data_IF_903903738806
#
_entry.id   IF_903903738806
#
_cell.length_a   1.000
_cell.length_b   1.000
_cell.length_c   1.000
_cell.angle_alpha   90.00
_cell.angle_beta   90.00
_cell.angle_gamma   90.00
#
_symmetry.space_group_name_H-M   'P 1'
#
loop_
_entity.id
_entity.type
_entity.pdbx_description
1 polymer ?
#
# COMPACT_ATOMS: atom_id res chain seq x y z
N UNK A 1 23.27 44.66 29.43
CA UNK A 1 23.45 43.48 29.35
C UNK A 1 23.47 42.55 28.11
N UNK A 2 24.37 42.58 27.23
CA UNK A 2 24.71 42.16 26.04
C UNK A 2 24.36 41.32 25.38
N UNK A 3 23.72 39.92 25.19
CA UNK A 3 23.46 39.02 24.47
C UNK A 3 24.55 38.55 23.78
N UNK A 4 25.41 37.95 24.05
CA UNK A 4 26.59 37.65 22.92
C UNK A 4 26.26 35.93 22.08
N UNK A 5 26.13 36.66 20.83
CA UNK A 5 25.24 36.58 19.44
C UNK A 5 26.12 35.33 18.96
N UNK A 6 27.75 35.21 19.87
CA UNK A 6 28.82 34.97 19.29
C UNK A 6 29.47 32.99 19.30
N UNK A 7 28.51 32.22 18.85
CA UNK A 7 29.08 30.83 18.68
C UNK A 7 27.99 29.89 18.15
N UNK A 8 27.37 29.99 16.99
CA UNK A 8 26.79 29.03 16.16
C UNK A 8 27.75 27.56 16.43
N UNK A 9 27.69 26.48 16.92
CA UNK A 9 28.42 24.93 16.86
C UNK A 9 28.52 24.70 15.27
N UNK A 10 29.59 24.83 14.94
CA UNK A 10 29.77 24.07 13.62
C UNK A 10 29.10 22.78 13.21
N UNK A 11 27.90 22.60 12.89
CA UNK A 11 27.29 21.52 12.28
C UNK A 11 27.97 21.39 11.29
N UNK A 12 29.11 19.95 11.11
CA UNK A 12 29.80 19.83 10.27
C UNK A 12 28.92 19.38 9.44
N UNK A 13 28.20 19.76 8.34
CA UNK A 13 27.46 19.91 7.32
C UNK A 13 27.49 18.65 6.30
N UNK A 14 27.25 17.03 6.89
CA UNK A 14 26.86 16.30 5.90
C UNK A 14 25.84 16.79 5.20
N UNK A 15 26.02 17.22 3.86
CA UNK A 15 25.43 17.99 2.79
C UNK A 15 24.13 17.66 2.71
N UNK A 16 22.73 18.24 2.80
CA UNK A 16 21.48 17.51 2.96
C UNK A 16 21.08 16.97 1.36
N UNK A 17 20.87 15.59 1.86
CA UNK A 17 20.69 15.16 0.21
C UNK A 17 19.31 16.08 -0.20
N UNK A 18 19.96 16.47 -1.28
CA UNK A 18 19.40 17.23 -2.18
C UNK A 18 17.49 16.66 -2.75
N UNK A 19 16.82 16.75 -1.75
CA UNK A 19 15.23 15.99 -2.38
C UNK A 19 14.33 15.79 -3.23
N UNK A 20 15.22 16.95 -4.27
CA UNK A 20 14.70 16.83 -5.38
C UNK A 20 15.41 16.19 -6.85
N UNK A 21 16.66 15.74 -6.12
CA UNK A 21 17.35 14.51 -7.00
C UNK A 21 16.26 13.47 -7.16
N UNK A 22 15.45 13.12 -8.70
CA UNK A 22 15.18 12.20 -8.81
C UNK A 22 16.35 10.95 -8.76
N UNK A 23 16.09 9.76 -7.97
CA UNK A 23 17.16 8.22 -7.67
C UNK A 23 16.67 7.67 -8.97
N UNK A 24 17.86 7.87 -10.60
CA UNK A 24 17.34 7.16 -11.92
C UNK A 24 17.43 5.83 -11.63
N UNK A 25 18.24 5.40 -10.92
CA UNK A 25 18.55 3.99 -11.00
C UNK A 25 17.70 2.57 -10.35
N UNK A 26 16.73 3.61 -9.67
CA UNK A 26 15.86 2.71 -8.72
C UNK A 26 14.19 1.54 -10.10
N UNK A 27 14.25 2.30 -11.32
CA UNK A 27 13.36 1.99 -12.16
C UNK A 27 13.74 0.85 -13.02
N UNK A 28 15.19 0.92 -13.18
CA UNK A 28 15.61 -0.18 -14.22
C UNK A 28 16.07 -1.37 -13.65
N UNK A 29 16.33 -1.63 -12.17
CA UNK A 29 16.53 -2.30 -11.28
C UNK A 29 14.96 -3.42 -10.85
N UNK A 30 14.09 -2.50 -10.28
CA UNK A 30 12.83 -2.94 -10.24
C UNK A 30 12.40 -3.89 -11.07
N UNK A 31 12.24 -3.44 -12.21
CA UNK A 31 11.70 -3.70 -13.51
C UNK A 31 12.21 -5.37 -14.07
N UNK A 32 13.97 -5.25 -13.84
CA UNK A 32 14.39 -6.51 -13.47
C UNK A 32 14.19 -8.08 -12.94
N UNK A 33 14.45 -6.92 -11.58
CA UNK A 33 13.89 -8.19 -10.10
C UNK A 33 12.44 -8.80 -10.45
N UNK A 34 11.23 -7.53 -10.92
CA UNK A 34 9.88 -8.21 -11.16
C UNK A 34 9.87 -9.20 -12.27
N UNK A 35 10.89 -9.56 -13.29
CA UNK A 35 10.69 -9.71 -14.21
C UNK A 35 11.84 -10.94 -14.33
N UNK A 36 12.38 -10.78 -13.40
CA UNK A 36 13.36 -12.13 -12.90
C UNK A 36 12.45 -13.41 -12.06
N UNK A 37 11.63 -12.42 -10.86
CA UNK A 37 10.44 -13.67 -10.31
C UNK A 37 9.60 -13.76 -10.76
N UNK A 38 9.15 -13.07 -12.11
CA UNK A 38 8.23 -13.47 -12.78
C UNK A 38 8.67 -14.79 -13.57
N UNK A 39 10.27 -14.56 -14.11
CA UNK A 39 10.60 -15.95 -14.78
C UNK A 39 10.45 -17.19 -14.45
N UNK A 40 10.84 -16.49 -12.92
CA UNK A 40 11.74 -17.94 -11.48
C UNK A 40 9.82 -19.42 -11.42
N UNK A 41 8.70 -17.72 -11.32
CA UNK A 41 7.50 -18.24 -10.87
C UNK A 41 6.92 -18.58 -12.21
N UNK A 42 6.87 -18.39 -13.65
CA UNK A 42 6.54 -19.34 -14.74
C UNK A 42 7.26 -20.93 -15.04
N UNK A 43 8.74 -20.56 -14.42
CA UNK A 43 9.47 -21.81 -14.68
C UNK A 43 9.05 -22.80 -13.91
N UNK A 44 8.37 -22.32 -12.43
CA UNK A 44 7.82 -23.54 -11.66
C UNK A 44 6.75 -24.33 -11.94
N UNK A 45 5.61 -23.72 -12.97
CA UNK A 45 4.31 -23.79 -13.35
C UNK A 45 4.50 -25.35 -14.05
N UNK A 46 5.80 -25.50 -14.91
CA UNK A 46 5.70 -26.92 -15.66
C UNK A 46 6.05 -28.41 -14.63
N UNK A 47 6.30 -28.49 -13.74
CA UNK A 47 7.05 -29.64 -13.02
C UNK A 47 5.26 -30.26 -12.22
N UNK A 48 5.21 -31.40 -13.11
CA UNK A 48 4.42 -32.57 -12.73
C UNK A 48 2.66 -32.27 -12.62
N UNK A 49 2.13 -31.64 -13.47
CA UNK A 49 1.02 -31.77 -13.73
C UNK A 49 -0.14 -32.56 -14.08
N UNK A 50 -1.49 -33.44 -13.49
CA UNK A 50 -2.39 -33.80 -13.84
C UNK A 50 -2.77 -33.67 -14.86
N UNK A 51 -3.79 -34.48 -16.09
CA UNK A 51 -3.82 -34.08 -17.21
C UNK A 51 -5.12 -33.23 -17.08
N UNK A 52 -5.27 -32.89 -16.14
CA UNK A 52 -6.52 -31.43 -15.99
C UNK A 52 -6.27 -30.31 -15.91
N UNK A 53 -5.07 -30.26 -15.31
CA UNK A 53 -4.54 -28.88 -14.79
C UNK A 53 -3.80 -28.95 -16.31
N UNK A 54 -3.30 -29.18 -17.25
CA UNK A 54 -2.68 -29.43 -18.35
C UNK A 54 -3.75 -28.56 -19.45
N UNK A 55 -4.88 -29.40 -18.97
CA UNK A 55 -6.55 -28.86 -19.88
C UNK A 55 -6.62 -27.55 -19.39
N UNK A 56 -6.88 -27.07 -18.00
CA UNK A 56 -6.66 -25.86 -17.30
C UNK A 56 -5.87 -24.70 -17.75
N UNK A 57 -4.60 -24.87 -17.87
CA UNK A 57 -3.11 -23.95 -18.17
C UNK A 57 -4.02 -23.59 -19.79
N UNK A 58 -4.39 -24.33 -20.51
CA UNK A 58 -4.66 -24.12 -22.07
C UNK A 58 -5.41 -22.62 -22.35
N UNK A 59 -6.48 -22.97 -20.95
CA UNK A 59 -7.40 -21.38 -21.41
C UNK A 59 -7.14 -20.13 -21.32
N UNK A 60 -7.27 -19.03 -22.88
CA UNK A 60 -7.14 -17.90 -21.84
C UNK A 60 -6.85 -16.97 -21.27
N UNK A 61 -8.08 -17.27 -20.36
CA UNK A 61 -8.29 -16.82 -18.92
C UNK A 61 -7.78 -16.92 -18.29
N UNK A 62 -6.86 -18.28 -18.41
CA UNK A 62 -5.90 -18.62 -17.39
C UNK A 62 -4.40 -18.06 -17.81
N UNK A 63 -4.61 -17.44 -18.72
CA UNK A 63 -3.28 -16.88 -19.48
C UNK A 63 -3.39 -15.45 -19.24
N UNK A 64 -4.46 -14.58 -18.86
CA UNK A 64 -4.66 -13.69 -18.18
C UNK A 64 -4.52 -13.21 -16.68
N UNK A 65 -4.92 -14.54 -15.67
CA UNK A 65 -4.91 -14.71 -14.64
C UNK A 65 -3.72 -14.70 -13.97
N UNK A 66 -2.45 -16.02 -14.95
CA UNK A 66 -1.00 -15.92 -14.88
C UNK A 66 -0.37 -15.09 -14.82
N UNK A 67 -0.62 -13.90 -15.95
CA UNK A 67 0.47 -12.75 -16.49
C UNK A 67 0.07 -11.64 -15.14
N UNK A 68 -1.75 -11.57 -15.05
CA UNK A 68 -1.80 -10.39 -13.44
C UNK A 68 -0.88 -10.97 -12.33
N UNK A 69 -1.05 -12.34 -11.64
CA UNK A 69 -0.03 -12.91 -10.60
C UNK A 69 1.08 -12.57 -10.68
N UNK A 70 1.68 -12.91 -11.55
CA UNK A 70 2.96 -12.25 -12.39
C UNK A 70 3.48 -11.03 -11.79
N UNK A 71 2.02 -10.10 -12.71
CA UNK A 71 2.48 -8.82 -12.76
C UNK A 71 2.77 -8.30 -11.14
N UNK A 72 1.41 -8.81 -10.35
CA UNK A 72 0.94 -8.56 -8.78
C UNK A 72 2.51 -8.47 -8.09
N UNK A 73 3.18 -9.81 -8.32
CA UNK A 73 3.96 -10.51 -7.36
C UNK A 73 5.52 -9.33 -7.71
N UNK A 74 5.53 -9.11 -8.86
CA UNK A 74 6.73 -7.97 -9.45
C UNK A 74 6.08 -6.39 -8.63
N UNK A 75 4.79 -6.26 -8.56
CA UNK A 75 4.24 -4.84 -7.80
C UNK A 75 4.78 -4.67 -6.80
N UNK A 76 4.75 -5.92 -5.96
CA UNK A 76 4.75 -6.07 -4.57
C UNK A 76 6.00 -6.45 -4.11
N UNK A 77 6.98 -7.20 -4.79
CA UNK A 77 8.36 -7.25 -4.43
C UNK A 77 9.02 -5.40 -5.00
N UNK A 78 8.73 -4.81 -5.81
CA UNK A 78 9.24 -3.49 -6.02
C UNK A 78 8.97 -2.49 -4.98
N UNK A 79 7.68 -2.67 -4.84
CA UNK A 79 7.13 -1.83 -3.54
C UNK A 79 7.91 -2.41 -2.41
N UNK A 80 7.89 -3.08 -1.82
CA UNK A 80 8.58 -3.56 -0.72
C UNK A 80 10.37 -2.78 -0.63
N UNK A 81 10.87 -2.85 -1.78
CA UNK A 81 11.94 -2.65 -2.15
C UNK A 81 12.25 -1.19 -2.02
N UNK A 82 11.33 -0.03 -2.67
CA UNK A 82 10.79 0.93 -2.86
C UNK A 82 10.70 1.22 -1.38
N UNK A 83 9.99 0.65 -0.42
CA UNK A 83 9.41 1.44 0.92
C UNK A 83 10.59 0.98 1.82
N UNK A 84 11.64 0.24 1.71
CA UNK A 84 12.28 -0.42 2.62
C UNK A 84 13.19 0.77 3.08
N UNK A 85 13.84 1.51 2.75
CA UNK A 85 14.92 2.51 2.70
C UNK A 85 13.95 3.73 4.18
N UNK A 86 12.82 3.91 4.12
CA UNK A 86 11.31 4.67 4.59
C UNK A 86 11.25 3.32 6.21
N UNK A 87 11.43 2.57 5.85
CA UNK A 87 11.03 1.35 6.49
C UNK A 87 12.49 1.80 7.87
N UNK A 88 13.50 1.13 7.56
CA UNK A 88 14.50 1.40 8.22
C UNK A 88 15.00 2.58 8.97
N UNK A 89 14.53 3.69 8.04
CA UNK A 89 14.68 5.24 8.80
C UNK A 89 14.12 5.22 9.91
N UNK A 90 12.62 4.99 9.83
CA UNK A 90 11.35 5.19 10.76
C UNK A 90 11.87 4.29 12.01
N UNK A 91 12.24 2.93 11.38
CA UNK A 91 12.11 1.78 11.99
C UNK A 91 13.61 2.51 13.23
N UNK A 92 15.06 2.74 12.59
CA UNK A 92 15.87 2.75 13.73
C UNK A 92 15.52 4.33 14.68
N UNK A 93 14.64 4.78 14.29
CA UNK A 93 14.00 6.24 15.16
C UNK A 93 13.13 5.95 16.33
N UNK A 94 12.72 4.60 16.36
CA UNK A 94 11.66 4.08 16.66
C UNK A 94 11.86 2.99 18.03
N UNK A 95 10.90 3.39 18.94
CA UNK A 95 11.75 2.99 20.24
C UNK A 95 11.17 1.32 20.43
N UNK A 96 11.54 0.43 20.89
CA UNK A 96 11.47 -1.56 20.49
C UNK A 96 10.02 -1.24 20.87
N UNK A 97 8.75 -0.77 21.78
CA UNK A 97 7.76 -1.17 22.05
C UNK A 97 7.06 -0.79 20.67
N UNK A 98 7.42 0.75 19.86
CA UNK A 98 6.69 0.83 18.49
C UNK A 98 7.07 -0.07 17.48
N UNK A 99 8.58 -0.36 17.95
CA UNK A 99 8.67 -1.51 16.74
C UNK A 99 7.75 -3.10 16.51
N UNK A 100 7.65 -3.31 17.89
CA UNK A 100 7.00 -4.55 18.18
C UNK A 100 5.81 -4.57 17.88
N UNK A 101 4.72 -3.15 18.19
CA UNK A 101 3.49 -3.28 17.41
C UNK A 101 3.61 -2.88 16.36
N UNK A 102 4.45 -2.28 15.62
CA UNK A 102 4.26 -2.34 14.10
C UNK A 102 4.51 -3.24 13.60
N UNK A 103 5.11 -4.36 14.15
CA UNK A 103 5.53 -5.74 13.79
C UNK A 103 4.38 -6.52 13.95
N UNK A 104 3.55 -6.71 14.77
CA UNK A 104 2.26 -7.16 14.99
C UNK A 104 1.06 -6.60 14.26
N UNK A 105 1.29 -5.23 14.39
CA UNK A 105 -0.28 -4.88 13.15
C UNK A 105 0.18 -5.21 11.33
N UNK A 106 1.54 -4.80 11.42
CA UNK A 106 2.02 -5.26 9.91
C UNK A 106 1.75 -6.70 9.68
N UNK A 107 1.94 -7.60 10.13
CA UNK A 107 2.09 -8.83 10.17
C UNK A 107 0.38 -9.26 10.49
N UNK A 108 -0.50 -8.79 11.24
CA UNK A 108 -1.59 -8.92 11.42
C UNK A 108 -2.53 -8.56 9.95
N UNK A 109 -2.18 -7.62 9.47
CA UNK A 109 -2.61 -6.71 8.08
C UNK A 109 -2.18 -7.86 6.87
N UNK A 110 -1.16 -8.32 6.97
CA UNK A 110 -0.71 -8.80 6.02
C UNK A 110 -1.36 -10.80 5.99
N UNK A 111 -1.96 -11.20 7.34
CA UNK A 111 -2.50 -12.23 7.92
C UNK A 111 -3.80 -12.11 6.96
N UNK A 112 -4.80 -10.73 7.52
CA UNK A 112 -5.94 -10.67 7.53
C UNK A 112 -6.06 -10.69 5.85
N UNK A 113 -5.23 -9.96 5.06
CA UNK A 113 -4.66 -9.99 3.60
C UNK A 113 -4.78 -11.19 3.30
N UNK A 114 -3.89 -11.96 3.77
CA UNK A 114 -3.49 -13.60 2.83
C UNK A 114 -4.34 -14.50 3.37
N UNK A 115 -5.08 -14.42 4.38
CA UNK A 115 -6.02 -15.65 4.91
C UNK A 115 -7.23 -15.38 4.75
N UNK A 116 -7.70 -13.94 3.72
CA UNK A 116 -8.96 -13.63 3.51
C UNK A 116 -9.49 -14.87 2.36
N UNK A 117 -8.82 -14.71 1.05
CA UNK A 117 -8.69 -15.03 0.57
C UNK A 117 -8.84 -17.16 0.65
N UNK A 118 -8.25 -17.62 1.28
CA UNK A 118 -8.46 -18.82 2.05
C UNK A 118 -9.92 -19.36 2.57
N UNK A 119 -10.30 -18.33 3.22
CA UNK A 119 -11.51 -18.44 4.19
C UNK A 119 -12.29 -18.03 3.40
N UNK A 120 -12.55 -17.19 2.67
CA UNK A 120 -13.85 -17.04 1.52
C UNK A 120 -13.63 -18.41 0.68
N UNK A 121 -12.59 -18.38 0.04
CA UNK A 121 -12.52 -19.78 -0.86
C UNK A 121 -12.89 -21.12 -0.13
N UNK A 122 -12.32 -21.11 0.72
CA UNK A 122 -12.89 -22.95 1.69
C UNK A 122 -13.97 -22.81 2.12
N UNK A 123 -14.57 -21.96 2.61
CA UNK A 123 -16.22 -21.79 2.64
C UNK A 123 -17.02 -22.31 2.21
N UNK A 124 -16.35 -21.73 1.02
CA UNK A 124 -17.56 -22.08 -0.51
C UNK A 124 -17.43 -23.62 -1.21
N UNK A 125 -15.83 -23.59 -1.65
CA UNK A 125 -14.91 -24.31 -2.03
C UNK A 125 -15.19 -25.50 -1.64
N UNK A 126 -15.35 -26.04 -0.47
CA UNK A 126 -15.26 -27.11 0.50
C UNK A 126 -16.44 -28.15 0.05
N UNK A 127 -17.67 -27.02 -0.14
CA UNK A 127 -18.79 -27.95 -0.02
C UNK A 127 -19.47 -28.20 -1.63
N UNK A 128 -18.62 -27.90 -3.03
CA UNK A 128 -18.97 -28.83 -4.06
C UNK A 128 -17.88 -28.71 -4.56
N UNK A 129 -17.48 -30.76 -4.98
CA UNK A 129 -17.19 -31.22 -5.92
C UNK A 129 -15.68 -31.31 -5.78
N UNK A 130 -14.72 -32.27 -6.54
CA UNK A 130 -13.20 -32.66 -6.47
C UNK A 130 -12.32 -31.34 -6.53
N UNK A 131 -11.32 -31.42 -5.78
CA UNK A 131 -10.27 -30.33 -5.61
C UNK A 131 -9.88 -30.30 -6.81
N UNK A 132 -10.04 -28.84 -7.43
CA UNK A 132 -9.51 -28.31 -8.93
C UNK A 132 -8.18 -28.58 -8.50
N UNK A 133 -7.56 -29.56 -9.69
CA UNK A 133 -6.33 -29.45 -9.49
C UNK A 133 -5.26 -28.27 -9.61
N UNK A 134 -5.54 -27.50 -8.91
CA UNK A 134 -4.74 -26.82 -7.92
C UNK A 134 -3.98 -27.67 -7.06
N UNK A 135 -2.69 -27.39 -7.08
CA UNK A 135 -1.62 -27.74 -5.95
C UNK A 135 -1.72 -26.85 -5.37
N UNK A 136 -2.42 -26.31 -3.74
CA UNK A 136 -3.03 -25.71 -2.85
C UNK A 136 -1.15 -24.73 -2.64
N UNK A 137 -0.40 -26.05 -2.37
CA UNK A 137 1.17 -25.69 -1.83
C UNK A 137 1.29 -24.12 -2.91
N UNK A 138 1.69 -24.20 -3.80
CA UNK A 138 2.19 -23.19 -4.44
C UNK A 138 1.36 -21.63 -4.73
N UNK A 139 0.22 -21.67 -5.26
CA UNK A 139 -0.64 -20.66 -4.39
C UNK A 139 -0.28 -19.67 -3.23
N UNK A 140 -0.47 -20.49 -2.08
CA UNK A 140 0.70 -20.23 -0.71
C UNK A 140 1.23 -19.63 -0.97
N UNK A 141 2.56 -20.13 -1.59
CA UNK A 141 3.67 -19.65 -1.75
C UNK A 141 3.74 -18.10 -2.32
N UNK A 142 3.26 -18.09 -3.38
CA UNK A 142 2.75 -16.66 -3.75
C UNK A 142 2.48 -15.44 -3.35
N UNK A 143 1.19 -15.75 -2.28
CA UNK A 143 0.37 -15.42 -1.50
C UNK A 143 0.87 -14.85 -0.41
N UNK A 144 1.84 -15.72 0.23
CA UNK A 144 3.05 -15.57 1.11
C UNK A 144 4.11 -14.49 0.49
N UNK A 145 4.67 -14.86 -0.81
CA UNK A 145 5.45 -13.64 -0.71
C UNK A 145 5.09 -12.53 -1.18
N UNK A 146 4.10 -12.08 -1.58
CA UNK A 146 3.66 -10.98 -2.12
C UNK A 146 2.98 -10.30 -0.54
N UNK A 147 2.52 -11.02 0.69
CA UNK A 147 2.08 -10.36 2.00
C UNK A 147 3.53 -9.48 2.30
N UNK A 148 4.77 -10.51 2.39
CA UNK A 148 5.73 -10.61 3.03
C UNK A 148 6.42 -9.59 2.11
N UNK A 149 6.18 -9.19 0.78
CA UNK A 149 7.28 -8.19 0.02
C UNK A 149 6.43 -6.80 0.74
N UNK A 150 4.90 -6.98 0.48
CA UNK A 150 4.40 -5.40 1.64
C UNK A 150 4.29 -5.20 3.28
N UNK A 151 5.07 -5.81 3.63
CA UNK A 151 5.24 -5.86 4.72
C UNK A 151 6.25 -4.33 5.32
N UNK A 152 7.28 -3.71 4.46
CA UNK A 152 8.04 -3.12 4.94
C UNK A 152 7.33 -1.88 4.53
N UNK A 153 6.73 -1.73 3.75
CA UNK A 153 5.20 -0.16 3.41
C UNK A 153 4.42 -0.47 4.23
N UNK A 154 3.53 -1.57 4.93
CA UNK A 154 2.73 -1.57 5.99
C UNK A 154 3.27 -1.29 7.35
N UNK A 155 4.75 -2.03 7.55
CA UNK A 155 5.55 -1.48 8.86
C UNK A 155 5.84 -0.24 9.10
N UNK A 156 6.03 0.68 8.15
CA UNK A 156 6.57 1.82 7.73
C UNK A 156 5.24 2.74 7.71
N UNK A 157 4.03 2.77 7.54
CA UNK A 157 2.87 3.60 7.39
C UNK A 157 2.34 3.76 8.83
N UNK A 158 1.97 2.10 9.69
CA UNK A 158 2.21 1.95 11.44
C UNK A 158 3.18 2.71 12.27
N UNK A 159 4.71 2.71 11.74
CA UNK A 159 5.49 3.26 12.58
C UNK A 159 5.42 4.90 12.10
N UNK A 160 5.22 5.40 10.88
CA UNK A 160 4.80 6.74 10.83
C UNK A 160 3.72 7.12 11.69
N UNK A 161 2.55 6.47 11.80
CA UNK A 161 0.83 6.93 12.55
C UNK A 161 1.61 6.88 14.28
N UNK A 162 2.41 5.83 14.60
CA UNK A 162 2.80 6.09 16.08
C UNK A 162 3.65 6.81 16.88
N UNK A 163 4.90 7.13 15.39
CA UNK A 163 5.59 8.27 15.78
C UNK A 163 5.18 9.72 16.03
N UNK A 164 3.68 9.81 15.03
CA UNK A 164 3.51 11.21 14.88
C UNK A 164 2.47 11.19 15.96
N UNK A 165 2.07 10.66 16.39
CA UNK A 165 0.61 10.36 17.71
C UNK A 165 1.57 10.35 19.07
N UNK A 166 3.12 9.98 18.93
CA UNK A 166 3.77 9.98 20.44
C UNK A 166 4.41 11.28 20.22
N UNK A 167 4.80 12.13 19.73
CA UNK A 167 5.36 13.63 20.19
C UNK A 167 4.91 14.56 20.21
N UNK A 168 4.05 14.35 21.63
CA UNK A 168 3.31 16.04 22.28
C UNK A 168 4.58 16.95 22.96
N UNK A 169 5.99 16.56 22.41
CA UNK A 169 6.75 17.60 22.86
C UNK A 169 7.20 18.74 21.74
N UNK A 170 6.39 20.21 21.86
CA UNK A 170 7.32 21.09 21.27
C UNK A 170 8.39 20.73 20.44
N UNK A 171 8.48 20.97 19.01
CA UNK A 171 9.85 20.61 18.77
C UNK A 171 10.78 21.88 18.93
N UNK A 172 11.93 22.09 19.43
CA UNK A 172 12.48 23.05 20.03
C UNK A 172 13.25 23.16 18.80
N UNK A 173 13.88 23.14 17.85
CA UNK A 173 14.11 23.01 16.64
C UNK A 173 13.64 24.36 15.90
N UNK A 174 14.80 24.65 14.66
CA UNK A 174 14.77 25.63 13.85
C UNK A 174 13.26 24.78 13.05
N UNK A 175 12.75 26.59 12.77
CA UNK A 175 11.18 26.46 11.99
C UNK A 175 11.34 25.40 10.78
N UNK A 176 12.43 25.77 10.28
CA UNK A 176 12.69 25.10 9.20
C UNK A 176 13.27 23.48 8.75
N UNK A 177 13.99 23.31 9.84
CA UNK A 177 13.61 21.65 9.73
C UNK A 177 12.45 21.07 10.17
N UNK A 178 12.06 21.24 10.98
CA UNK A 178 10.89 21.06 11.12
C UNK A 178 9.07 20.95 9.98
N UNK A 179 9.56 21.76 9.04
CA UNK A 179 8.48 21.95 7.88
C UNK A 179 8.88 21.08 7.00
N UNK A 180 10.71 20.99 7.24
CA UNK A 180 10.89 19.87 5.50
C UNK A 180 11.02 18.09 6.01
N UNK A 181 10.93 17.70 7.16
CA UNK A 181 10.69 16.81 8.11
C UNK A 181 9.07 16.50 7.95
N UNK A 182 8.16 17.59 8.10
CA UNK A 182 7.05 16.70 7.47
C UNK A 182 6.50 16.96 5.84
N UNK A 183 7.11 17.76 5.36
CA UNK A 183 6.95 17.87 4.21
C UNK A 183 7.45 16.34 3.55
N UNK A 184 8.51 15.57 3.93
CA UNK A 184 9.56 14.34 3.66
C UNK A 184 8.81 13.23 4.22
N UNK A 185 7.67 13.59 5.85
CA UNK A 185 6.76 12.38 6.48
C UNK A 185 5.60 12.50 5.37
N UNK A 186 5.00 13.88 4.90
CA UNK A 186 4.02 13.82 3.70
C UNK A 186 4.34 12.82 2.51
N UNK A 187 5.51 12.92 1.75
CA UNK A 187 5.50 12.56 0.75
C UNK A 187 5.95 11.32 0.93
N UNK A 188 6.36 10.63 1.90
CA UNK A 188 6.29 9.14 2.22
C UNK A 188 4.95 8.41 2.74
N UNK A 189 4.39 8.80 3.27
CA UNK A 189 2.99 8.59 3.17
C UNK A 189 2.32 8.41 2.22
N UNK A 190 2.04 9.09 1.32
CA UNK A 190 1.63 9.13 -0.42
C UNK A 190 2.13 7.69 -0.98
N UNK A 191 3.53 7.64 -0.83
CA UNK A 191 4.69 6.49 -1.68
C UNK A 191 3.62 5.32 -0.51
N UNK A 192 3.49 5.02 0.56
CA UNK A 192 3.04 3.83 1.14
C UNK A 192 2.23 3.91 0.63
N UNK A 193 1.20 4.80 0.60
CA UNK A 193 -0.37 4.63 0.18
C UNK A 193 -0.31 3.60 -1.35
N UNK A 194 0.28 4.38 -2.10
CA UNK A 194 0.11 4.26 -3.55
C UNK A 194 0.68 2.60 -3.44
N UNK A 195 2.00 2.16 -3.13
CA UNK A 195 2.77 1.02 -2.70
C UNK A 195 1.06 -0.16 -2.34
N UNK A 196 0.46 -0.07 -1.47
CA UNK A 196 -0.18 -0.57 -0.60
C UNK A 196 -1.36 -0.88 -1.46
N UNK A 197 -1.75 0.33 -2.19
CA UNK A 197 -2.91 0.52 -2.73
C UNK A 197 -3.25 -0.62 -4.49
N UNK A 198 -1.61 -0.28 -4.98
CA UNK A 198 -1.32 -1.11 -6.18
C UNK A 198 -1.38 -2.82 -5.70
N UNK A 199 -0.52 -3.38 -4.90
CA UNK A 199 -0.92 -4.60 -4.26
C UNK A 199 -2.49 -4.95 -4.10
N UNK A 200 -2.52 -4.40 -3.26
CA UNK A 200 -4.30 -4.65 -3.13
C UNK A 200 -5.17 -4.60 -3.71
N UNK A 201 -5.50 -3.78 -4.74
CA UNK A 201 -6.07 -3.45 -6.24
C UNK A 201 -5.79 -4.84 -7.25
N UNK A 202 -4.42 -4.60 -6.96
CA UNK A 202 -4.03 -5.59 -8.14
C UNK A 202 -4.33 -6.95 -7.90
N UNK A 203 -4.01 -7.33 -6.29
CA UNK A 203 -4.87 -9.15 -5.77
C UNK A 203 -6.44 -9.00 -6.18
N UNK A 204 -6.94 -8.28 -6.10
CA UNK A 204 -8.59 -8.07 -5.95
C UNK A 204 -8.68 -8.21 -7.74
N UNK A 205 -7.86 -7.54 -8.70
CA UNK A 205 -8.04 -7.92 -9.84
C UNK A 205 -7.76 -9.59 -10.45
N UNK A 206 -6.82 -9.89 -9.50
CA UNK A 206 -6.27 -11.06 -9.72
C UNK A 206 -6.81 -12.41 -9.52
N UNK A 207 -7.76 -12.29 -8.00
CA UNK A 207 -8.97 -13.43 -7.94
C UNK A 207 -10.09 -13.23 -8.67
N UNK A 208 -10.40 -11.72 -9.52
CA UNK A 208 -11.45 -11.86 -10.37
C UNK A 208 -10.79 -12.02 -11.80
N UNK A 209 -9.80 -12.47 -11.79
CA UNK A 209 -9.47 -13.39 -13.15
C UNK A 209 -8.97 -14.47 -12.85
N UNK A 210 -8.73 -14.82 -11.84
CA UNK A 210 -8.67 -16.62 -11.27
C UNK A 210 -10.29 -17.34 -11.78
N UNK A 211 -11.06 -16.10 -10.82
CA UNK A 211 -12.60 -16.82 -10.99
C UNK A 211 -12.85 -16.95 -12.29
N UNK A 212 -12.68 -15.88 -13.27
CA UNK A 212 -12.90 -16.13 -14.63
C UNK A 212 -12.30 -16.90 -15.28
N UNK A 213 -11.15 -17.71 -14.90
CA UNK A 213 -10.45 -18.96 -15.57
C UNK A 213 -11.18 -20.22 -15.02
N UNK A 214 -11.93 -20.31 -14.00
CA UNK A 214 -12.32 -21.16 -13.21
C UNK A 214 -13.97 -21.59 -13.87
N UNK A 215 -14.82 -20.49 -14.21
CA UNK A 215 -15.72 -20.62 -14.82
C UNK A 215 -15.77 -20.94 -16.01
N UNK A 216 -14.65 -20.30 -16.88
CA UNK A 216 -14.59 -20.68 -18.23
C UNK A 216 -13.98 -22.27 -19.09
N UNK A 217 -13.30 -22.71 -17.46
CA UNK A 217 -13.14 -24.22 -17.19
C UNK A 217 -14.16 -25.45 -16.89
N UNK A 218 -15.04 -25.01 -16.17
CA UNK A 218 -16.33 -25.39 -15.70
C UNK A 218 -17.32 -25.48 -17.33
N UNK A 219 -16.94 -24.51 -17.60
CA UNK A 219 -17.93 -24.94 -18.99
C UNK A 219 -17.48 -25.79 -19.91
N UNK A 220 -16.08 -26.18 -20.13
CA UNK A 220 -15.67 -27.13 -21.01
C UNK A 220 -16.14 -28.10 -20.74
N UNK A 221 -16.24 -28.69 -19.28
CA UNK A 221 -16.70 -29.54 -18.51
C UNK A 221 -17.68 -30.34 -17.85
N UNK A 222 -18.43 -30.61 -19.34
CA UNK A 222 -20.42 -30.86 -19.71
C UNK A 222 -20.68 -32.11 -18.41
N UNK A 223 -19.80 -32.72 -17.95
CA UNK A 223 -20.40 -33.69 -16.75
C UNK A 223 -20.20 -33.45 -15.75
N UNK A 224 -19.24 -32.28 -15.33
CA UNK A 224 -19.05 -31.97 -13.80
C UNK A 224 -20.15 -31.18 -13.49
N UNK A 225 -20.88 -31.28 -12.57
CA UNK A 225 -21.89 -30.50 -11.68
C UNK A 225 -21.42 -29.61 -11.38
N UNK A 226 -22.32 -27.97 -11.58
CA UNK A 226 -22.24 -27.11 -11.06
C UNK A 226 -21.07 -26.75 -10.44
N UNK A 227 -19.97 -26.54 -10.30
CA UNK A 227 -19.42 -25.92 -9.20
C UNK A 227 -19.95 -24.35 -9.11
N UNK A 228 -20.30 -24.60 -7.91
CA UNK A 228 -21.00 -22.59 -7.72
C UNK A 228 -19.82 -21.83 -7.50
N UNK A 229 -20.04 -21.48 -8.81
CA UNK A 229 -18.51 -19.85 -9.01
C UNK A 229 -18.69 -19.69 -7.96
N UNK A 230 -17.87 -18.94 -7.52
CA UNK A 230 -17.28 -17.71 -6.18
C UNK A 230 -18.26 -16.52 -7.10
N UNK A 231 -19.57 -16.29 -5.63
CA UNK A 231 -20.30 -15.25 -6.22
C UNK A 231 -19.69 -13.74 -6.64
N UNK A 232 -20.20 -12.98 -7.33
CA UNK A 232 -20.02 -11.72 -7.24
C UNK A 232 -19.70 -10.78 -6.21
N UNK A 233 -20.61 -11.21 -5.61
CA UNK A 233 -21.12 -10.16 -4.33
C UNK A 233 -19.79 -10.55 -3.56
N UNK A 234 -18.94 -11.96 -3.13
CA UNK A 234 -17.75 -12.23 -2.65
C UNK A 234 -16.94 -11.63 -2.81
N UNK A 235 -16.54 -11.13 -4.37
CA UNK A 235 -15.50 -9.83 -5.09
C UNK A 235 -15.84 -8.57 -4.53
N UNK A 236 -16.67 -7.94 -4.38
CA UNK A 236 -17.36 -6.91 -3.68
C UNK A 236 -17.23 -6.47 -2.12
N UNK A 237 -17.12 -7.51 -2.15
CA UNK A 237 -17.06 -7.38 -0.12
C UNK A 237 -15.58 -7.87 0.27
N UNK A 238 -14.98 -8.95 -0.23
CA UNK A 238 -13.35 -8.88 -0.17
C UNK A 238 -12.67 -7.24 -0.87
N UNK A 239 -13.45 -6.84 -1.62
CA UNK A 239 -12.73 -5.68 -2.15
C UNK A 239 -13.06 -4.22 -1.22
N UNK A 240 -14.00 -4.10 -0.89
CA UNK A 240 -14.81 -3.92 0.48
C UNK A 240 -14.03 -3.57 1.76
N UNK A 241 -13.62 -4.81 2.03
CA UNK A 241 -12.75 -5.48 3.26
C UNK A 241 -11.48 -4.99 3.25
N UNK A 242 -10.75 -5.22 2.00
CA UNK A 242 -9.41 -4.65 1.88
C UNK A 242 -9.46 -2.79 1.88
N UNK A 243 -10.24 -2.13 0.67
CA UNK A 243 -10.00 -1.02 1.02
C UNK A 243 -10.45 -0.30 2.60
N UNK A 244 -11.30 -1.05 3.77
CA UNK A 244 -11.49 -0.61 4.99
C UNK A 244 -10.56 -0.77 5.88
N UNK A 245 -9.36 -1.89 5.59
CA UNK A 245 -8.74 -2.22 6.60
C UNK A 245 -7.15 -1.10 5.69
N UNK A 246 -7.19 -0.65 4.97
CA UNK A 246 -6.47 -0.13 4.55
C UNK A 246 -6.66 1.70 4.91
N UNK A 247 -7.88 1.66 4.96
CA UNK A 247 -8.41 2.99 4.82
C UNK A 247 -7.98 3.71 6.99
N UNK A 248 -8.53 2.08 7.62
CA UNK A 248 -8.29 2.34 9.04
C UNK A 248 -6.55 2.33 9.58
N UNK A 249 -5.85 1.90 8.60
CA UNK A 249 -4.29 2.47 9.14
C UNK A 249 -4.06 3.59 8.56
N UNK A 250 -4.58 3.80 7.07
CA UNK A 250 -3.92 5.29 6.61
C UNK A 250 -4.26 6.28 7.45
N UNK A 251 -5.98 6.44 6.83
CA UNK A 251 -6.53 7.59 7.81
C UNK A 251 -6.03 8.16 9.00
N UNK A 252 -6.03 7.06 10.17
CA UNK A 252 -5.60 7.94 11.51
C UNK A 252 -4.15 8.44 11.50
N UNK A 253 -3.40 8.24 10.78
CA UNK A 253 -1.96 8.30 10.48
C UNK A 253 -1.58 9.75 9.85
N UNK A 254 -2.84 9.65 8.68
CA UNK A 254 -2.83 11.17 7.61
C UNK A 254 -3.26 12.08 8.64
N UNK A 255 -4.24 11.88 9.42
CA UNK A 255 -5.06 12.78 10.72
C UNK A 255 -3.59 13.14 11.45
N UNK A 256 -3.07 12.06 12.44
CA UNK A 256 -1.84 12.57 13.49
C UNK A 256 -0.93 13.78 11.95
N UNK A 257 -0.25 13.04 10.62
CA UNK A 257 0.43 14.17 10.86
C UNK A 257 -0.27 15.76 10.32
N UNK A 258 -1.22 16.02 9.75
CA UNK A 258 -2.10 17.28 9.65
C UNK A 258 -2.35 17.69 10.84
N UNK A 259 -3.15 17.38 11.71
CA UNK A 259 -2.65 17.91 13.17
C UNK A 259 -1.11 18.27 13.68
N UNK A 260 -0.12 18.02 13.23
CA UNK A 260 1.19 18.30 13.76
C UNK A 260 1.49 19.46 13.24
N UNK A 261 1.39 19.20 11.39
CA UNK A 261 1.65 20.43 10.12
C UNK A 261 0.90 22.07 10.76
N UNK A 262 -0.52 21.37 11.04
CA UNK A 262 -1.29 22.80 11.57
C UNK A 262 -0.85 23.30 13.01
N UNK A 263 -0.52 22.17 14.13
CA UNK A 263 -0.02 22.72 15.03
C UNK A 263 1.37 23.66 14.64
N UNK A 264 2.60 23.13 13.81
CA UNK A 264 3.33 24.12 13.56
C UNK A 264 2.97 25.10 12.83
N UNK A 265 1.83 25.10 11.84
CA UNK A 265 1.98 26.93 11.41
C UNK A 265 1.29 28.00 12.09
N UNK A 266 0.65 27.00 13.47
CA UNK A 266 0.01 27.79 14.67
C UNK A 266 1.07 28.60 15.40
N UNK A 267 1.86 27.40 15.38
CA UNK A 267 3.18 28.26 16.23
C UNK A 267 4.19 29.36 15.59
N UNK A 268 4.69 29.02 14.24
CA UNK A 268 4.89 29.93 13.53
C UNK A 268 4.14 31.55 13.11
N UNK A 269 3.01 30.87 12.98
CA UNK A 269 1.86 32.32 12.60
C UNK A 269 0.70 32.13 13.69
N UNK A 270 1.51 32.34 15.23
CA UNK A 270 0.34 32.81 16.08
C UNK A 270 -0.90 33.52 15.82
N UNK A 271 -1.76 33.78 16.14
CA UNK A 271 -2.55 34.97 16.81
C UNK A 271 -2.49 36.10 17.28
N UNK A 272 -2.21 37.17 16.59
CA UNK A 272 -2.21 38.82 17.39
C UNK A 272 -3.06 38.34 18.76
N UNK A 273 -2.17 39.00 19.83
CA UNK A 273 -3.69 39.42 21.26
C UNK A 273 -4.56 40.27 21.08
N UNK A 274 -4.58 40.87 20.18
CA UNK A 274 -5.55 41.68 19.45
C UNK A 274 -6.39 41.31 18.64
N UNK A 275 -6.41 40.06 18.21
CA UNK A 275 -7.47 39.38 16.69
C UNK A 275 -7.27 39.52 15.75
N UNK A 276 -6.38 40.49 15.53
CA UNK A 276 -6.32 41.64 14.10
C UNK A 276 -4.78 40.88 13.62
N UNK A 277 -4.57 39.80 12.86
CA UNK A 277 -3.66 39.78 11.67
C UNK A 277 -3.80 40.42 10.85
N UNK A 278 -2.66 40.96 10.77
CA UNK A 278 -2.18 41.79 9.24
C UNK A 278 -2.12 41.06 7.63
N UNK A 279 -1.90 41.73 6.89
CA UNK A 279 -1.95 40.99 5.59
C UNK A 279 -0.74 40.85 5.44
N UNK A 280 0.56 40.64 6.08
CA UNK A 280 1.32 39.80 5.96
C UNK A 280 1.37 38.88 6.70
N UNK A 281 0.75 38.58 7.78
CA UNK A 281 0.43 37.87 8.82
C UNK A 281 -0.41 36.59 7.67
N UNK A 282 -1.60 36.69 7.32
CA UNK A 282 -2.15 36.10 6.53
C UNK A 282 -1.99 35.51 5.00
N UNK A 283 -1.00 36.09 4.40
CA UNK A 283 -0.01 35.54 3.54
C UNK A 283 1.09 34.59 4.17
N UNK A 284 1.81 35.23 4.90
CA UNK A 284 2.62 33.84 5.52
C UNK A 284 2.27 32.48 5.96
N UNK A 285 1.11 32.70 6.42
CA UNK A 285 0.45 31.38 6.94
C UNK A 285 -0.39 30.62 5.76
N UNK A 286 -0.92 31.39 4.74
CA UNK A 286 -1.50 31.17 3.95
C UNK A 286 -0.43 29.81 2.62
N UNK A 287 0.79 30.49 2.94
CA UNK A 287 1.92 30.01 1.76
C UNK A 287 2.73 28.90 2.68
N UNK A 288 2.43 29.40 3.77
CA UNK A 288 2.84 27.81 4.60
C UNK A 288 1.77 26.65 4.58
N UNK A 289 0.61 27.50 5.05
CA UNK A 289 -0.39 26.09 4.80
C UNK A 289 -0.89 25.50 3.17
N UNK A 290 -0.49 26.20 2.32
CA UNK A 290 -0.21 25.67 0.80
C UNK A 290 0.89 24.88 0.79
N UNK A 291 2.08 25.05 1.26
CA UNK A 291 3.25 24.22 1.16
C UNK A 291 3.27 22.64 1.58
N UNK A 292 2.38 22.83 2.90
CA UNK A 292 2.35 22.09 3.81
C UNK A 292 1.00 20.98 3.14
N UNK A 293 0.60 21.63 2.44
CA UNK A 293 -0.91 21.00 1.93
C UNK A 293 -2.27 20.69 2.56
N UNK A 294 -2.14 21.69 3.90
CA UNK A 294 -3.11 21.80 4.84
C UNK A 294 -4.42 21.84 4.05
N UNK A 295 -4.30 23.25 2.81
CA UNK A 295 -5.53 23.25 2.03
C UNK A 295 -5.43 22.40 0.97
N UNK A 296 -5.59 21.09 1.81
CA UNK A 296 -6.07 19.99 1.13
C UNK A 296 -6.65 20.49 -0.62
N UNK A 297 -5.78 20.97 -1.67
CA UNK A 297 -6.65 20.97 -3.36
C UNK A 297 -7.20 19.21 -3.15
N UNK A 298 -8.57 19.99 -3.59
CA UNK A 298 -9.50 18.69 -4.22
C UNK A 298 -9.01 17.79 -5.31
N UNK A 299 -7.95 17.78 -5.76
CA UNK A 299 -7.29 16.84 -6.00
C UNK A 299 -6.44 15.80 -5.21
N UNK A 300 -5.76 16.17 -4.54
CA UNK A 300 -5.47 15.59 -3.37
C UNK A 300 -6.52 14.23 -2.32
N UNK A 301 -7.01 15.16 -2.05
CA UNK A 301 -8.39 14.41 -1.47
C UNK A 301 -8.66 13.04 -2.38
N UNK A 302 -8.59 13.29 -3.62
CA UNK A 302 -9.16 12.47 -4.57
C UNK A 302 -8.28 11.47 -5.12
N UNK A 303 -6.98 12.12 -5.53
CA UNK A 303 -5.89 10.84 -5.69
C UNK A 303 -6.17 9.88 -4.65
N UNK A 304 -6.01 10.36 -3.03
CA UNK A 304 -5.78 9.72 -1.78
C UNK A 304 -7.46 8.71 -1.97
N UNK A 305 -8.51 9.18 -2.16
CA UNK A 305 -9.57 8.62 -1.72
C UNK A 305 -9.53 7.42 -3.32
N UNK A 306 -8.83 7.77 -4.76
CA UNK A 306 -8.97 6.66 -5.37
C UNK A 306 -7.64 6.04 -5.21
N UNK A 307 -6.74 6.00 -4.37
CA UNK A 307 -5.76 5.29 -4.07
C UNK A 307 -6.66 4.16 -3.16
N UNK A 308 -7.47 4.52 -2.45
CA UNK A 308 -8.55 3.82 -1.03
C UNK A 308 -9.82 2.76 -1.95
N UNK A 309 -10.39 3.31 -3.18
CA UNK A 309 -11.04 3.00 -3.39
C UNK A 309 -10.63 1.93 -4.72
N UNK A 310 -9.33 2.03 -4.98
CA UNK A 310 -8.73 0.96 -6.07
C UNK A 310 -9.16 -0.14 -6.13
N UNK A 311 -8.71 -0.83 -4.88
CA UNK A 311 -9.38 -2.24 -4.46
C UNK A 311 -11.36 -2.75 -4.91
N UNK A 312 -11.69 -1.57 -4.28
CA UNK A 312 -13.46 -1.22 -4.77
C UNK A 312 -13.27 -1.36 -6.05
N UNK A 313 -12.64 -0.33 -6.69
CA UNK A 313 -13.45 -0.36 -8.06
C UNK A 313 -12.56 -1.29 -9.12
N UNK A 314 -11.33 -1.79 -8.76
CA UNK A 314 -11.24 -3.33 -9.33
C UNK A 314 -12.28 -4.49 -9.36
N UNK A 315 -12.72 -4.33 -7.72
CA UNK A 315 -14.05 -5.31 -8.06
C UNK A 315 -14.87 -5.27 -8.60
N UNK A 316 -15.17 -3.72 -9.01
CA UNK A 316 -16.68 -3.20 -9.72
C UNK A 316 -16.16 -3.84 -11.11
N UNK A 317 -14.83 -3.61 -11.84
CA UNK A 317 -14.29 -3.58 -12.97
C UNK A 317 -14.29 -5.34 -13.36
N UNK A 318 -13.93 -6.45 -12.67
CA UNK A 318 -14.15 -7.60 -12.12
C UNK A 318 -15.14 -8.43 -12.37
N UNK A 319 -16.37 -7.45 -11.53
CA UNK A 319 -17.71 -8.04 -11.91
C UNK A 319 -18.21 -7.93 -13.16
N UNK A 320 -17.96 -6.67 -13.22
CA UNK A 320 -18.62 -5.90 -15.03
C UNK A 320 -18.27 -7.01 -15.82
N UNK A 321 -16.99 -6.90 -16.19
CA UNK A 321 -16.17 -7.86 -17.43
C UNK A 321 -16.86 -9.41 -17.30
N UNK A 322 -17.51 -9.76 -16.06
CA UNK A 322 -17.57 -11.10 -16.17
C UNK A 322 -19.26 -11.63 -16.20
N UNK A 323 -20.24 -9.94 -15.52
CA UNK A 323 -21.36 -10.22 -16.46
C UNK A 323 -21.71 -9.98 -18.08
N UNK A 324 -20.91 -9.56 -18.53
CA UNK A 324 -20.79 -9.41 -20.08
C UNK A 324 -20.14 -10.53 -20.59
N UNK A 325 -19.86 -11.83 -20.15
CA UNK A 325 -19.61 -13.29 -20.29
C UNK A 325 -20.84 -14.02 -20.78
N UNK A 326 -21.59 -14.01 -19.66
CA UNK A 326 -22.69 -15.09 -19.34
C UNK A 326 -23.87 -14.68 -20.71
#
# INVERSE_FOLDING_TARGET
MAIDVGQRPAFDGEPIPDPCKPQPVLSATLIVIAAASAAAALATVGVSQPDQAVQYSRLPEYGIWATLMIGLVGVSVAGGIYSWPTWRELHGRSSQRERLVSYVLAFFIVLVYDASPELVGRAYLQRSSPPIPYEVPREIGFILLIGFAALPAAGALVLAGLQLSRRTRPWNVAGGVIIAELLRIRVQLQRLLTVLALVIGGNVLTIGAMRNAVTAYEATQHEVRQLQSIPDELLLVYGMSMTGLLALVYIPTYLAWQTRAAEQCDRLYPLPPDGRAGHDWYIGRSDLEGLLGLKASVGVVFTTGLGLIAPFASSLVSAILNSSAS
#
